data_IF_606479571491
#
_entry.id   IF_606479571491
#
_cell.length_a   1.000
_cell.length_b   1.000
_cell.length_c   1.000
_cell.angle_alpha   90.00
_cell.angle_beta   90.00
_cell.angle_gamma   90.00
#
_symmetry.space_group_name_H-M   'P 1'
#
loop_
_entity.id
_entity.type
_entity.pdbx_description
1 polymer ?
#
# COMPACT_ATOMS: atom_id res chain seq x y z
N UNK A 1 -40.34 -11.41 -36.09
CA UNK A 1 -39.71 -9.71 -35.82
C UNK A 1 -39.10 -9.49 -34.95
N UNK A 2 -37.50 -9.31 -34.99
CA UNK A 2 -36.49 -9.42 -33.80
C UNK A 2 -36.49 -8.17 -33.36
N UNK A 3 -36.88 -8.24 -31.97
CA UNK A 3 -36.42 -7.64 -31.20
C UNK A 3 -35.49 -7.11 -30.95
N UNK A 4 -35.27 -5.33 -31.26
CA UNK A 4 -33.67 -4.71 -30.93
C UNK A 4 -33.63 -4.79 -29.10
N UNK A 5 -32.29 -5.33 -29.12
CA UNK A 5 -31.25 -4.93 -28.14
C UNK A 5 -31.80 -3.56 -28.39
N UNK A 6 -31.37 -3.12 -27.10
CA UNK A 6 -31.32 -1.59 -26.86
C UNK A 6 -29.80 -0.82 -27.35
N UNK A 7 -30.16 -0.19 -28.09
CA UNK A 7 -28.38 0.68 -28.90
C UNK A 7 -27.77 0.98 -27.50
N UNK A 8 -28.56 1.81 -26.53
CA UNK A 8 -27.41 1.91 -25.76
C UNK A 8 -27.04 1.07 -24.91
N UNK A 9 -27.35 0.08 -24.48
CA UNK A 9 -26.83 -1.47 -23.35
C UNK A 9 -25.27 -1.38 -24.29
N UNK A 10 -25.62 -1.62 -25.97
CA UNK A 10 -24.90 -2.42 -26.33
C UNK A 10 -23.51 -1.48 -26.89
N UNK A 11 -23.88 -0.16 -27.08
CA UNK A 11 -23.20 1.08 -26.82
C UNK A 11 -21.58 0.84 -25.32
N UNK A 12 -22.77 1.49 -24.38
CA UNK A 12 -21.99 1.37 -22.95
C UNK A 12 -21.27 -0.38 -23.26
N UNK A 13 -21.65 -1.01 -23.46
CA UNK A 13 -20.85 -2.80 -23.07
C UNK A 13 -20.05 -2.80 -23.82
N UNK A 14 -19.59 -1.97 -25.30
CA UNK A 14 -18.77 -2.23 -26.10
C UNK A 14 -17.80 -1.02 -25.97
N UNK A 15 -17.91 0.20 -25.06
CA UNK A 15 -16.83 1.08 -24.85
C UNK A 15 -16.08 0.32 -23.27
N UNK A 16 -17.05 -0.47 -22.28
CA UNK A 16 -16.60 -1.30 -21.32
C UNK A 16 -15.63 -2.17 -21.88
N UNK A 17 -15.62 -3.11 -22.49
CA UNK A 17 -14.68 -4.02 -22.98
C UNK A 17 -13.98 -3.15 -23.99
N UNK A 18 -13.92 -2.11 -24.76
CA UNK A 18 -12.66 -1.74 -25.29
C UNK A 18 -12.17 -0.81 -23.85
N UNK A 19 -12.62 -0.51 -22.58
CA UNK A 19 -11.59 0.53 -21.73
C UNK A 19 -10.69 -0.94 -20.99
N UNK A 20 -11.65 -1.55 -20.44
CA UNK A 20 -11.04 -2.93 -20.38
C UNK A 20 -9.65 -3.52 -20.70
N UNK A 21 -9.36 -3.78 -22.36
CA UNK A 21 -8.55 -3.93 -23.41
C UNK A 21 -7.73 -2.83 -23.00
N UNK A 22 -7.71 -1.68 -22.83
CA UNK A 22 -6.86 -0.69 -23.04
C UNK A 22 -6.18 -0.52 -21.62
N UNK A 23 -7.03 -0.72 -20.72
CA UNK A 23 -6.57 -0.66 -19.00
C UNK A 23 -5.21 -2.53 -19.24
N UNK A 24 -5.90 -3.54 -19.48
CA UNK A 24 -5.15 -4.71 -19.78
C UNK A 24 -3.74 -4.25 -20.79
N UNK A 25 -3.75 -3.66 -21.74
CA UNK A 25 -2.05 -3.57 -22.61
C UNK A 25 -1.79 -2.70 -21.65
N UNK A 26 -2.37 -1.36 -21.07
CA UNK A 26 -1.42 -0.58 -20.32
C UNK A 26 -1.03 -1.15 -19.19
N UNK A 27 -1.43 -1.80 -18.42
CA UNK A 27 -0.60 -2.65 -17.22
C UNK A 27 0.03 -3.38 -17.78
N UNK A 28 -0.22 -4.10 -19.10
CA UNK A 28 0.63 -4.93 -19.65
C UNK A 28 2.07 -4.14 -19.68
N UNK A 29 1.71 -2.92 -20.24
CA UNK A 29 3.27 -2.20 -21.08
C UNK A 29 3.40 -1.54 -19.93
N UNK A 30 3.19 -0.88 -18.60
CA UNK A 30 3.61 -1.11 -17.48
C UNK A 30 4.69 -2.06 -16.62
N UNK A 31 4.24 -2.91 -16.69
CA UNK A 31 4.61 -3.93 -16.28
C UNK A 31 6.38 -4.40 -17.14
N UNK A 32 5.92 -4.19 -18.82
CA UNK A 32 6.86 -4.09 -19.44
C UNK A 32 7.79 -3.31 -19.19
N UNK A 33 7.40 -2.18 -18.94
CA UNK A 33 8.89 -1.20 -18.36
C UNK A 33 9.46 -1.43 -17.85
N UNK A 34 8.51 -1.15 -16.30
CA UNK A 34 9.69 -2.19 -15.34
C UNK A 34 10.23 -2.77 -15.27
N UNK A 35 10.76 -3.89 -16.40
CA UNK A 35 11.67 -4.90 -16.97
C UNK A 35 12.77 -4.16 -17.97
N UNK A 36 12.40 -2.76 -17.92
CA UNK A 36 14.05 -2.18 -19.07
C UNK A 36 14.97 -1.30 -18.27
N UNK A 37 15.44 -1.45 -16.77
CA UNK A 37 16.34 -0.96 -16.39
C UNK A 37 17.20 -2.10 -15.81
N UNK A 38 16.86 -3.20 -15.51
CA UNK A 38 17.20 -3.92 -14.65
C UNK A 38 17.96 -5.00 -15.48
N UNK A 39 18.19 -5.11 -17.11
CA UNK A 39 18.49 -5.78 -18.02
C UNK A 39 20.10 -5.73 -18.25
N UNK A 40 20.91 -3.92 -17.68
CA UNK A 40 22.14 -4.13 -17.90
C UNK A 40 22.87 -3.79 -17.01
N UNK A 41 23.39 -4.90 -15.85
CA UNK A 41 24.36 -5.27 -15.25
C UNK A 41 24.40 -6.52 -14.75
N UNK A 42 24.49 -7.09 -15.76
CA UNK A 42 24.90 -8.70 -15.45
C UNK A 42 25.68 -9.07 -17.08
N UNK A 43 26.41 -9.12 -17.68
CA UNK A 43 27.24 -9.53 -18.17
C UNK A 43 28.92 -9.24 -18.60
N UNK A 44 29.49 -10.02 -18.46
CA UNK A 44 30.77 -9.82 -19.18
C UNK A 44 31.96 -9.26 -18.06
N UNK A 45 32.65 -9.87 -17.62
CA UNK A 45 33.87 -10.42 -17.93
C UNK A 45 34.51 -11.62 -17.16
N UNK A 46 34.71 -12.80 -17.12
CA UNK A 46 35.81 -13.27 -16.55
C UNK A 46 36.67 -13.60 -17.91
N UNK A 47 37.97 -13.74 -17.25
CA UNK A 47 39.43 -14.12 -17.73
C UNK A 47 40.41 -13.45 -17.55
N UNK A 48 41.49 -14.34 -16.55
CA UNK A 48 42.56 -14.09 -16.09
C UNK A 48 43.21 -13.20 -16.55
N UNK A 49 44.72 -12.77 -15.67
CA UNK A 49 45.59 -13.27 -16.14
C UNK A 49 46.89 -12.53 -14.70
N UNK A 50 47.65 -12.92 -14.25
CA UNK A 50 48.89 -13.29 -12.94
C UNK A 50 49.30 -11.55 -13.02
N UNK A 51 49.55 -11.23 -12.11
CA UNK A 51 50.60 -11.38 -11.21
C UNK A 51 51.16 -10.23 -10.06
N UNK A 52 51.44 -10.96 -9.00
CA UNK A 52 52.11 -10.09 -7.52
C UNK A 52 53.43 -9.52 -8.63
N UNK A 53 53.97 -8.91 -7.07
CA UNK A 53 53.86 -8.84 -5.69
C UNK A 53 54.24 -7.29 -5.33
N UNK A 54 54.45 -7.10 -3.99
CA UNK A 54 55.41 -6.74 -3.03
C UNK A 54 54.68 -5.14 -2.08
N UNK A 55 54.29 -5.69 -0.99
CA UNK A 55 54.88 -4.51 0.40
C UNK A 55 54.01 -3.12 0.54
N UNK A 56 53.14 -3.09 1.43
CA UNK A 56 54.19 -2.80 2.67
C UNK A 56 53.18 -2.71 3.60
N UNK A 57 52.92 -3.50 5.17
CA UNK A 57 52.40 -3.13 6.15
C UNK A 57 53.04 -1.56 6.92
N UNK A 58 52.08 -0.93 7.27
CA UNK A 58 52.09 -0.28 8.50
C UNK A 58 50.74 -0.09 9.15
N UNK A 59 50.37 -0.56 10.78
CA UNK A 59 49.56 -0.25 11.29
C UNK A 59 48.79 1.00 12.10
N UNK A 60 48.07 1.54 12.22
CA UNK A 60 47.01 1.68 13.57
C UNK A 60 45.52 2.19 13.28
N UNK A 61 44.82 1.58 14.11
CA UNK A 61 43.48 2.54 15.08
C UNK A 61 42.51 3.66 14.52
N UNK A 62 41.57 2.99 13.96
CA UNK A 62 40.43 3.58 15.25
C UNK A 62 38.67 3.42 14.38
N UNK A 63 38.00 3.13 15.18
CA UNK A 63 36.36 2.83 14.84
C UNK A 63 36.03 2.27 13.71
N UNK A 64 35.52 0.79 13.87
CA UNK A 64 34.92 0.47 13.21
C UNK A 64 32.97 0.89 13.50
N UNK A 65 33.04 1.75 12.01
CA UNK A 65 31.49 1.75 11.80
C UNK A 65 30.67 0.73 10.74
N UNK A 66 29.51 0.24 11.11
CA UNK A 66 28.99 -0.86 10.54
C UNK A 66 28.31 0.16 8.83
N UNK A 67 28.69 0.10 8.20
CA UNK A 67 28.31 -0.20 6.74
C UNK A 67 26.98 0.91 6.40
N UNK A 68 27.38 1.89 6.00
CA UNK A 68 27.19 2.14 4.52
C UNK A 68 28.05 2.94 3.81
N UNK A 69 27.84 2.09 2.92
CA UNK A 69 28.75 2.34 1.62
C UNK A 69 29.30 3.57 0.81
N UNK A 70 30.03 4.85 1.66
CA UNK A 70 30.79 5.42 1.07
C UNK A 70 31.11 5.73 -0.75
N UNK A 71 30.33 6.32 -1.54
CA UNK A 71 30.44 6.33 -2.47
C UNK A 71 31.13 8.15 -2.77
N UNK A 72 31.99 8.32 -2.18
CA UNK A 72 32.59 9.58 -2.61
C UNK A 72 33.04 10.05 -4.39
N UNK A 73 31.76 10.70 -4.68
CA UNK A 73 32.23 11.02 -5.96
C UNK A 73 33.07 12.07 -5.99
N UNK A 74 34.17 12.19 -6.01
CA UNK A 74 35.34 12.85 -6.64
C UNK A 74 34.66 14.15 -7.78
N UNK A 75 34.92 15.47 -7.59
CA UNK A 75 34.64 16.30 -8.63
C UNK A 75 35.14 16.25 -9.87
N UNK A 76 34.85 16.95 -11.11
CA UNK A 76 35.31 16.97 -12.41
C UNK A 76 35.10 15.81 -13.46
N UNK A 77 34.30 15.75 -13.96
CA UNK A 77 34.45 16.08 -15.70
C UNK A 77 33.49 15.70 -16.52
N UNK A 78 33.10 16.77 -17.32
CA UNK A 78 31.75 17.04 -18.44
C UNK A 78 32.19 15.75 -19.58
N UNK A 79 30.78 14.54 -19.58
CA UNK A 79 30.80 13.73 -20.52
C UNK A 79 29.13 13.13 -20.84
N UNK A 80 29.61 12.11 -21.72
CA UNK A 80 28.05 11.61 -22.56
C UNK A 80 27.42 10.83 -21.35
N UNK A 81 28.14 10.66 -20.51
CA UNK A 81 26.62 10.35 -19.16
C UNK A 81 25.15 11.37 -18.82
N UNK A 82 25.85 12.46 -18.22
CA UNK A 82 25.01 13.39 -18.15
C UNK A 82 23.56 13.51 -19.07
N UNK A 83 23.61 12.72 -20.65
CA UNK A 83 22.75 13.03 -21.24
C UNK A 83 21.92 10.90 -21.32
N UNK A 84 22.64 10.46 -20.81
CA UNK A 84 21.57 9.25 -20.03
C UNK A 84 21.12 9.15 -19.12
N UNK A 85 21.70 9.63 -17.94
CA UNK A 85 20.67 10.11 -16.32
C UNK A 85 19.86 10.73 -17.12
N UNK A 86 19.70 11.73 -18.16
CA UNK A 86 18.78 12.42 -18.36
C UNK A 86 17.69 11.86 -19.05
N UNK A 87 18.00 11.10 -20.47
CA UNK A 87 16.94 10.12 -20.63
C UNK A 87 16.21 8.83 -19.92
N UNK A 88 17.30 8.47 -18.49
CA UNK A 88 16.29 7.63 -17.79
C UNK A 88 15.61 8.19 -17.17
N UNK A 89 15.73 9.35 -16.49
CA UNK A 89 14.89 10.55 -15.65
C UNK A 89 13.33 10.68 -17.03
N UNK A 90 13.44 10.76 -17.71
CA UNK A 90 12.83 10.99 -18.74
C UNK A 90 11.41 10.23 -18.56
N UNK A 91 12.47 8.98 -19.06
CA UNK A 91 11.56 7.46 -18.76
C UNK A 91 10.70 7.05 -18.37
N UNK A 92 11.29 7.24 -16.70
CA UNK A 92 10.65 7.24 -15.28
C UNK A 92 9.66 8.36 -15.19
N UNK A 93 9.80 9.42 -15.45
CA UNK A 93 8.47 10.80 -15.34
C UNK A 93 7.28 9.88 -16.08
N UNK A 94 7.67 9.55 -17.44
CA UNK A 94 6.78 9.02 -18.39
C UNK A 94 5.71 8.04 -17.80
N UNK A 95 7.25 6.83 -17.55
CA UNK A 95 6.43 5.49 -16.71
C UNK A 95 5.13 6.05 -14.92
N UNK A 96 5.73 7.19 -14.93
CA UNK A 96 5.05 7.39 -13.23
C UNK A 96 3.59 8.28 -14.27
N UNK A 97 4.02 8.76 -14.58
CA UNK A 97 2.68 9.67 -15.10
C UNK A 97 1.75 8.06 -15.84
N UNK A 98 2.45 7.57 -16.45
CA UNK A 98 1.47 6.60 -17.04
C UNK A 98 0.84 5.58 -16.08
N UNK A 99 1.09 5.67 -14.74
CA UNK A 99 0.74 4.70 -13.73
C UNK A 99 0.02 5.43 -12.90
N UNK A 100 0.03 6.65 -12.78
CA UNK A 100 -0.90 7.83 -12.20
C UNK A 100 -2.09 7.87 -13.08
N UNK A 101 -2.29 8.02 -14.52
CA UNK A 101 -3.42 8.12 -15.10
C UNK A 101 -4.36 6.57 -15.18
N UNK A 102 -3.53 5.18 -14.90
CA UNK A 102 -3.57 3.85 -15.41
C UNK A 102 -4.60 3.63 -13.70
N UNK A 103 -3.96 4.33 -12.56
CA UNK A 103 -5.20 4.06 -11.17
C UNK A 103 -6.10 4.90 -11.35
N UNK A 104 -6.33 6.08 -11.82
CA UNK A 104 -6.94 7.31 -11.71
C UNK A 104 -8.37 6.45 -12.86
N UNK A 105 -7.84 5.62 -13.90
CA UNK A 105 -8.79 4.98 -14.73
C UNK A 105 -9.48 3.69 -14.28
N UNK A 106 -8.41 2.99 -13.53
CA UNK A 106 -9.09 1.79 -13.02
C UNK A 106 -10.15 2.35 -11.54
N UNK A 107 -9.97 3.29 -10.94
CA UNK A 107 -10.43 3.71 -9.51
C UNK A 107 -11.91 4.26 -10.25
N UNK A 108 -11.99 4.89 -10.91
CA UNK A 108 -12.87 5.63 -12.10
C UNK A 108 -13.99 4.40 -12.89
N UNK A 109 -13.34 3.65 -13.30
CA UNK A 109 -14.47 2.58 -13.95
C UNK A 109 -14.76 1.63 -12.36
N UNK A 110 -14.05 1.24 -11.82
CA UNK A 110 -14.39 0.44 -10.62
C UNK A 110 -15.71 1.77 -9.64
N UNK A 111 -15.76 2.62 -9.79
CA UNK A 111 -16.79 3.20 -8.72
C UNK A 111 -17.62 3.31 -10.17
N UNK A 112 -17.52 3.60 -11.09
CA UNK A 112 -19.02 3.44 -11.94
C UNK A 112 -19.09 2.44 -12.05
N UNK A 113 -18.85 1.01 -11.87
CA UNK A 113 -19.52 -0.29 -11.98
C UNK A 113 -19.54 -0.77 -10.29
N UNK A 114 -19.54 -0.44 -9.52
CA UNK A 114 -19.91 -0.15 -8.41
C UNK A 114 -21.78 0.78 -8.10
N UNK A 115 -22.14 1.72 -8.86
CA UNK A 115 -23.20 2.99 -8.94
C UNK A 115 -23.99 1.44 -9.84
N UNK A 116 -23.34 0.64 -10.94
CA UNK A 116 -24.29 -0.45 -11.61
C UNK A 116 -24.64 -1.35 -10.71
N UNK A 117 -23.73 -1.89 -9.92
CA UNK A 117 -24.43 -2.90 -8.94
C UNK A 117 -25.57 -2.53 -8.22
N UNK A 118 -25.04 -1.26 -7.83
CA UNK A 118 -26.83 -0.70 -6.83
C UNK A 118 -27.82 -0.72 -7.67
N UNK A 119 -27.73 0.14 -8.57
CA UNK A 119 -29.01 0.66 -9.63
C UNK A 119 -29.38 -0.88 -9.95
N UNK A 120 -28.73 -1.70 -10.34
CA UNK A 120 -28.77 -3.13 -11.49
C UNK A 120 -28.35 -3.94 -10.80
N UNK A 121 -28.76 -4.57 -10.06
CA UNK A 121 -28.30 -6.10 -8.81
C UNK A 121 -28.59 -6.72 -10.07
N UNK A 122 -27.53 -7.74 -9.93
CA UNK A 122 -28.15 -8.97 -10.65
C UNK A 122 -28.72 -9.65 -10.59
N UNK A 123 -29.58 -10.57 -11.81
CA UNK A 123 -30.64 -11.52 -11.57
C UNK A 123 -30.33 -12.57 -10.85
N UNK A 124 -31.21 -13.17 -9.88
CA UNK A 124 -30.78 -14.58 -8.59
C UNK A 124 -30.14 -15.21 -9.28
N UNK A 125 -28.91 -16.24 -8.94
CA UNK A 125 -28.16 -16.83 -9.03
C UNK A 125 -28.91 -18.62 -9.14
N UNK A 126 -28.74 -19.48 -10.65
CA UNK A 126 -29.62 -20.29 -10.73
C UNK A 126 -29.78 -21.46 -9.91
N UNK A 127 -29.44 -21.79 -8.73
CA UNK A 127 -29.15 -22.86 -7.48
C UNK A 127 -30.93 -22.22 -6.91
N UNK A 128 -30.80 -20.81 -6.22
CA UNK A 128 -31.82 -19.97 -6.26
C UNK A 128 -33.71 -21.21 -6.70
N UNK A 129 -33.34 -21.14 -8.10
CA UNK A 129 -34.50 -22.06 -8.64
C UNK A 129 -34.78 -23.40 -7.95
N UNK A 130 -33.75 -24.29 -7.83
CA UNK A 130 -33.93 -25.57 -7.14
C UNK A 130 -33.89 -25.64 -5.33
N UNK A 131 -33.00 -25.01 -4.76
CA UNK A 131 -33.49 -25.11 -3.27
C UNK A 131 -34.75 -24.22 -3.16
N UNK A 132 -35.90 -23.58 -3.53
CA UNK A 132 -36.82 -23.40 -3.83
C UNK A 132 -38.16 -24.15 -3.63
N UNK A 133 -37.62 -25.00 -4.40
CA UNK A 133 -38.29 -26.72 -4.47
C UNK A 133 -38.15 -27.90 -3.30
N UNK A 134 -37.06 -27.25 -3.28
CA UNK A 134 -36.68 -28.17 -1.27
C UNK A 134 -37.05 -27.62 0.12
N UNK A 135 -37.33 -26.21 0.31
CA UNK A 135 -37.81 -25.98 1.27
C UNK A 135 -36.63 -25.52 2.44
N UNK A 136 -35.42 -25.79 2.37
CA UNK A 136 -34.13 -25.69 3.07
C UNK A 136 -33.67 -24.47 2.95
N UNK A 137 -34.10 -23.29 2.57
CA UNK A 137 -33.76 -22.13 1.43
C UNK A 137 -32.83 -21.15 2.59
N UNK A 138 -33.30 -20.28 3.46
CA UNK A 138 -32.41 -19.13 3.82
C UNK A 138 -31.52 -19.32 5.22
N UNK A 139 -31.38 -20.64 5.47
CA UNK A 139 -30.78 -20.78 6.09
C UNK A 139 -28.71 -21.38 5.78
N UNK A 140 -29.10 -22.31 4.92
CA UNK A 140 -28.00 -22.83 3.91
C UNK A 140 -27.20 -21.68 3.03
N UNK A 141 -28.54 -20.91 2.66
CA UNK A 141 -27.59 -19.96 1.49
C UNK A 141 -27.04 -18.41 1.67
N UNK A 142 -27.66 -17.97 3.49
CA UNK A 142 -26.55 -17.23 4.09
C UNK A 142 -25.65 -17.80 4.33
N UNK A 143 -25.69 -18.89 4.92
CA UNK A 143 -24.27 -19.86 5.15
C UNK A 143 -23.33 -19.84 4.07
N UNK A 144 -23.82 -20.74 2.88
CA UNK A 144 -22.81 -20.41 2.02
C UNK A 144 -22.50 -19.32 0.91
N UNK A 145 -23.58 -18.13 0.77
CA UNK A 145 -23.21 -17.11 0.65
C UNK A 145 -21.87 -16.57 1.75
N UNK A 146 -21.62 -16.27 2.93
CA UNK A 146 -21.09 -15.81 3.56
C UNK A 146 -19.88 -16.90 3.50
N UNK A 147 -19.82 -17.68 3.47
CA UNK A 147 -18.40 -19.03 3.31
C UNK A 147 -17.88 -18.29 1.89
N UNK A 148 -18.65 -17.64 0.60
CA UNK A 148 -18.01 -17.28 -0.64
C UNK A 148 -17.32 -16.50 -0.67
N UNK A 149 -18.52 -15.36 0.38
CA UNK A 149 -17.24 -14.02 0.59
C UNK A 149 -16.32 -13.82 1.20
N UNK A 150 -16.24 -14.99 2.32
CA UNK A 150 -14.92 -15.19 3.14
C UNK A 150 -13.71 -16.06 2.18
N UNK A 151 -13.90 -16.49 1.34
CA UNK A 151 -13.41 -17.51 0.30
C UNK A 151 -12.71 -16.52 -0.63
N UNK A 152 -13.49 -15.49 -1.42
CA UNK A 152 -13.04 -14.55 -2.10
C UNK A 152 -12.09 -13.52 -1.52
N UNK A 153 -12.50 -13.00 -0.16
CA UNK A 153 -11.65 -11.99 0.37
C UNK A 153 -10.53 -12.92 0.85
N UNK A 154 -10.35 -13.95 1.31
CA UNK A 154 -9.26 -14.70 1.83
C UNK A 154 -8.02 -14.84 0.21
N UNK A 155 -8.46 -15.31 -0.95
CA UNK A 155 -7.98 -15.28 -1.46
C UNK A 155 -6.37 -14.15 -1.94
N UNK A 156 -7.15 -12.58 -2.39
CA UNK A 156 -6.14 -11.44 -2.47
C UNK A 156 -5.43 -11.30 -0.91
N UNK A 157 -6.07 -11.48 -0.05
CA UNK A 157 -5.23 -11.32 1.22
C UNK A 157 -4.43 -12.42 1.76
N UNK A 158 -4.17 -13.38 0.97
CA UNK A 158 -3.12 -14.60 0.84
C UNK A 158 -1.88 -14.30 -0.29
N UNK A 159 -2.29 -14.05 -1.57
CA UNK A 159 -1.46 -13.18 -2.37
C UNK A 159 -0.95 -12.21 -2.04
N UNK A 160 -1.28 -11.39 -1.62
CA UNK A 160 -0.54 -9.66 -0.87
C UNK A 160 0.37 -10.29 -0.01
N UNK A 161 -0.51 -11.09 1.18
CA UNK A 161 1.01 -11.46 2.10
C UNK A 161 1.90 -12.28 1.66
N UNK A 162 2.03 -13.55 0.72
CA UNK A 162 2.85 -13.95 -0.19
C UNK A 162 3.73 -12.85 -0.70
N UNK A 163 3.57 -11.67 -0.97
CA UNK A 163 4.05 -11.51 -2.54
C UNK A 163 4.77 -9.77 -1.08
N UNK A 164 4.39 -9.70 0.55
CA UNK A 164 5.39 -9.12 1.33
C UNK A 164 6.09 -10.20 1.83
N UNK A 165 5.56 -11.32 2.17
CA UNK A 165 6.68 -12.17 2.87
C UNK A 165 8.15 -12.30 1.89
N UNK A 166 8.02 -12.03 0.32
CA UNK A 166 9.11 -12.23 -0.25
C UNK A 166 9.59 -11.28 -0.66
N UNK A 167 9.25 -9.87 -0.34
CA UNK A 167 10.02 -8.58 0.17
C UNK A 167 10.90 -8.70 1.13
N UNK A 168 10.55 -9.20 2.28
CA UNK A 168 11.26 -9.90 3.67
C UNK A 168 11.84 -11.01 3.39
N UNK A 169 11.83 -11.54 2.51
CA UNK A 169 12.94 -13.04 1.88
C UNK A 169 14.14 -12.23 0.81
N UNK A 170 14.13 -11.06 0.75
CA UNK A 170 14.98 -10.71 -0.30
C UNK A 170 15.04 -10.91 -2.00
N UNK A 171 13.11 -11.34 -2.16
CA UNK A 171 12.69 -11.80 -3.29
C UNK A 171 12.06 -10.76 -3.93
N UNK A 172 12.27 -9.26 -4.17
CA UNK A 172 11.98 -8.46 -4.57
C UNK A 172 10.88 -8.19 -5.92
N UNK A 173 12.03 -9.05 -7.37
CA UNK A 173 11.74 -8.72 -8.22
C UNK A 173 10.35 -10.08 -8.27
N UNK A 174 10.18 -11.14 -7.63
CA UNK A 174 9.07 -11.94 -7.61
C UNK A 174 7.86 -11.35 -7.17
N UNK A 175 7.79 -10.41 -5.55
CA UNK A 175 7.21 -9.92 -4.88
C UNK A 175 6.40 -8.60 -6.14
N UNK A 176 7.36 -7.93 -6.78
CA UNK A 176 6.48 -6.68 -7.66
C UNK A 176 5.26 -7.35 -8.71
N UNK A 177 5.93 -8.75 -8.86
CA UNK A 177 4.86 -9.26 -9.87
C UNK A 177 4.16 -9.97 -9.72
N UNK A 178 3.72 -10.14 -8.08
CA UNK A 178 2.87 -10.99 -7.41
C UNK A 178 2.07 -9.55 -7.21
N UNK A 179 2.33 -8.51 -6.65
CA UNK A 179 1.27 -7.17 -6.44
C UNK A 179 1.15 -6.65 -7.55
N UNK A 180 1.63 -6.68 -9.02
CA UNK A 180 1.10 -6.44 -10.42
C UNK A 180 -0.52 -7.68 -10.76
N UNK A 181 0.28 -8.67 -10.92
CA UNK A 181 -0.85 -10.16 -10.84
C UNK A 181 -1.91 -9.73 -10.01
N UNK A 182 -1.97 -9.67 -8.59
CA UNK A 182 -2.47 -8.99 -7.77
C UNK A 182 -3.97 -8.09 -8.27
N UNK A 183 -3.17 -7.14 -8.78
CA UNK A 183 -4.17 -5.58 -9.30
C UNK A 183 -4.74 -6.03 -10.05
N UNK A 184 -3.67 -6.39 -11.18
CA UNK A 184 -5.00 -7.10 -12.41
C UNK A 184 -6.25 -7.43 -12.53
N UNK A 185 -5.68 -8.72 -11.30
CA UNK A 185 -7.07 -9.71 -11.24
C UNK A 185 -7.85 -9.42 -10.55
N UNK A 186 -7.50 -8.12 -9.65
CA UNK A 186 -8.66 -7.70 -8.34
C UNK A 186 -9.24 -6.39 -9.72
N UNK A 187 -8.62 -5.79 -10.52
CA UNK A 187 -9.03 -4.85 -11.01
C UNK A 187 -10.11 -5.36 -12.49
N UNK A 188 -10.30 -6.71 -12.89
CA UNK A 188 -10.77 -7.22 -13.67
C UNK A 188 -11.75 -8.40 -13.20
N UNK A 189 -12.14 -8.07 -11.76
CA UNK A 189 -12.66 -9.23 -11.23
C UNK A 189 -14.39 -9.21 -11.26
N UNK A 190 -14.95 -7.86 -11.64
CA UNK A 190 -15.79 -7.92 -12.35
C UNK A 190 -17.03 -8.26 -13.22
N UNK A 191 -15.79 -9.05 -13.99
CA UNK A 191 -16.60 -9.98 -15.66
C UNK A 191 -16.72 -10.99 -14.47
N UNK A 192 -16.44 -11.57 -13.65
CA UNK A 192 -16.94 -12.91 -12.58
C UNK A 192 -17.31 -12.72 -11.44
N UNK A 193 -17.37 -11.31 -11.16
CA UNK A 193 -17.57 -11.50 -9.61
C UNK A 193 -18.65 -10.29 -9.82
N UNK A 194 -19.82 -10.61 -9.05
CA UNK A 194 -21.08 -9.60 -9.20
C UNK A 194 -21.84 -9.24 -8.19
N UNK A 195 -21.12 -9.87 -6.83
CA UNK A 195 -21.22 -9.97 -5.63
C UNK A 195 -21.20 -8.07 -4.88
N UNK A 196 -22.22 -7.59 -4.99
CA UNK A 196 -21.48 -6.25 -4.44
C UNK A 196 -20.64 -5.90 -3.38
N UNK A 197 -20.38 -6.68 -2.34
CA UNK A 197 -19.67 -6.84 -0.79
C UNK A 197 -18.44 -7.35 -1.02
N UNK A 198 -18.25 -8.06 -2.20
CA UNK A 198 -16.66 -8.87 -2.57
C UNK A 198 -16.22 -7.66 -3.64
N UNK A 199 -16.80 -7.14 -4.08
CA UNK A 199 -16.38 -6.10 -5.56
C UNK A 199 -16.12 -4.59 -4.20
N UNK A 200 -16.74 -4.49 -3.28
CA UNK A 200 -16.13 -3.50 -2.53
C UNK A 200 -14.67 -3.80 -1.71
N UNK A 201 -14.37 -4.60 -1.43
CA UNK A 201 -13.44 -5.49 -0.63
C UNK A 201 -12.35 -5.50 -1.52
N UNK A 202 -12.52 -5.93 -3.03
CA UNK A 202 -11.57 -5.90 -3.88
C UNK A 202 -10.91 -4.43 -4.17
N UNK A 203 -12.01 -3.38 -4.56
CA UNK A 203 -11.50 -1.98 -4.58
C UNK A 203 -10.25 -1.49 -3.38
N UNK A 204 -10.81 -1.89 -2.11
CA UNK A 204 -10.20 -1.67 -0.93
C UNK A 204 -8.91 -2.43 -1.11
N UNK A 205 -8.61 -3.50 -1.21
CA UNK A 205 -7.90 -4.44 -1.23
C UNK A 205 -6.81 -4.05 -2.30
N UNK A 206 -7.06 -3.57 -3.35
CA UNK A 206 -6.10 -2.95 -4.56
C UNK A 206 -5.17 -1.54 -4.08
N UNK A 207 -5.98 -0.79 -2.77
CA UNK A 207 -4.77 0.01 -2.88
C UNK A 207 -3.18 -0.48 -1.76
N UNK A 208 -3.17 -1.69 -1.35
CA UNK A 208 -2.09 -2.16 -1.11
C UNK A 208 -1.12 -2.28 -1.66
N UNK A 209 -1.57 -3.47 -2.88
CA UNK A 209 -0.52 -3.55 -3.89
C UNK A 209 -0.23 -2.35 -4.49
N UNK A 210 -1.41 -1.02 -4.59
CA UNK A 210 -0.77 0.34 -5.51
C UNK A 210 0.50 0.86 -4.01
N UNK A 211 -0.08 0.90 -2.84
CA UNK A 211 0.80 1.78 -2.22
C UNK A 211 2.27 1.07 -2.09
N UNK A 212 2.38 -0.19 -1.96
CA UNK A 212 3.58 -1.49 -2.39
C UNK A 212 4.80 -0.58 -3.66
N UNK A 213 3.86 -0.98 -4.79
CA UNK A 213 4.28 -0.46 -6.36
C UNK A 213 4.84 1.11 -5.80
N UNK A 214 4.01 1.48 -5.30
CA UNK A 214 4.69 3.06 -5.36
C UNK A 214 5.64 3.26 -4.67
N UNK A 215 5.39 2.99 -3.39
CA UNK A 215 6.78 3.03 -2.87
C UNK A 215 8.36 2.26 -2.86
N UNK A 216 8.05 1.16 -3.63
CA UNK A 216 9.03 0.29 -4.01
C UNK A 216 9.84 1.09 -5.29
N UNK A 217 8.79 2.15 -6.14
CA UNK A 217 9.29 2.81 -7.85
C UNK A 217 9.58 4.19 -7.85
N UNK A 218 9.56 4.85 -6.06
CA UNK A 218 9.90 6.37 -5.87
C UNK A 218 11.60 6.36 -6.12
N UNK A 219 12.07 7.12 -6.69
CA UNK A 219 13.63 7.56 -6.92
C UNK A 219 14.21 8.57 -6.01
N UNK A 220 14.87 8.02 -5.03
CA UNK A 220 15.29 9.14 -4.27
C UNK A 220 16.05 10.33 -4.58
N UNK A 221 14.66 10.98 -4.71
CA UNK A 221 15.03 12.46 -5.15
C UNK A 221 15.61 13.37 -4.25
N UNK A 222 15.52 13.30 -3.26
CA UNK A 222 16.35 14.40 -2.05
C UNK A 222 17.17 13.89 -1.06
N UNK A 223 18.10 14.54 -0.66
CA UNK A 223 18.91 14.05 0.23
C UNK A 223 18.92 13.88 1.47
N UNK A 224 16.85 14.03 1.84
CA UNK A 224 16.61 13.81 3.00
C UNK A 224 15.10 12.83 2.27
N UNK A 225 15.10 12.29 3.55
CA UNK A 225 13.83 10.77 3.26
C UNK A 225 13.31 11.04 3.62
N UNK A 226 13.33 12.11 4.11
CA UNK A 226 11.52 13.04 5.13
C UNK A 226 10.90 13.31 4.01
N UNK A 227 10.94 13.73 2.62
CA UNK A 227 10.45 13.81 1.63
C UNK A 227 9.97 13.03 0.92
N UNK A 228 10.46 12.04 0.74
CA UNK A 228 10.47 10.31 0.12
C UNK A 228 8.63 10.53 0.13
N UNK A 229 8.34 10.29 1.45
CA UNK A 229 6.94 9.86 2.26
C UNK A 229 5.64 10.97 1.23
N UNK A 230 6.11 11.71 0.91
CA UNK A 230 5.08 12.76 0.34
C UNK A 230 4.77 12.57 -0.87
N UNK A 231 6.03 11.97 -1.90
CA UNK A 231 6.00 11.46 -2.76
C UNK A 231 5.15 10.06 -3.40
N UNK A 232 5.57 9.31 -2.46
CA UNK A 232 4.80 8.04 -1.96
C UNK A 232 3.50 8.12 -1.54
N UNK A 233 2.75 9.32 -0.72
CA UNK A 233 1.43 9.21 0.15
C UNK A 233 0.59 9.81 -0.88
N UNK A 234 0.73 10.81 -1.34
CA UNK A 234 0.28 11.76 -1.93
C UNK A 234 -0.23 11.14 -3.34
N UNK A 235 0.25 10.78 -4.06
CA UNK A 235 -0.56 9.86 -5.20
C UNK A 235 -1.60 8.81 -4.38
N UNK A 236 -1.17 8.46 -3.74
CA UNK A 236 -2.22 7.10 -3.18
C UNK A 236 -3.65 8.47 -2.28
N UNK A 237 -3.64 9.54 -2.30
CA UNK A 237 -4.59 10.41 -2.12
C UNK A 237 -5.69 10.46 -3.22
N UNK A 238 -5.36 9.98 -4.52
CA UNK A 238 -6.44 10.33 -6.00
C UNK A 238 -7.48 8.93 -5.58
N UNK A 239 -6.62 7.58 -5.59
CA UNK A 239 -7.14 6.61 -5.43
C UNK A 239 -9.07 6.81 -4.11
N UNK A 240 -7.85 7.06 -3.55
CA UNK A 240 -8.41 7.39 -2.08
C UNK A 240 -9.98 8.42 -2.01
N UNK A 241 -9.94 9.49 -2.74
CA UNK A 241 -10.48 10.77 -3.23
C UNK A 241 -11.57 10.06 -4.36
N UNK A 242 -11.20 9.62 -5.03
CA UNK A 242 -12.24 8.68 -5.95
C UNK A 242 -13.57 7.60 -5.37
N UNK A 243 -13.17 6.92 -4.75
CA UNK A 243 -13.80 5.90 -3.41
C UNK A 243 -14.31 6.81 -2.69
N UNK A 244 -13.85 8.07 -1.73
CA UNK A 244 -14.74 8.77 -0.94
C UNK A 244 -16.06 9.62 -1.39
N UNK A 245 -15.29 10.07 -2.45
CA UNK A 245 -16.87 10.60 -3.21
C UNK A 245 -17.76 10.10 -4.36
N UNK A 246 -17.16 8.74 -4.77
CA UNK A 246 -18.64 7.84 -5.37
C UNK A 246 -18.87 7.04 -4.18
N UNK A 247 -18.44 6.80 -2.85
CA UNK A 247 -19.49 5.79 -2.65
C UNK A 247 -20.32 6.45 -1.41
N UNK A 248 -21.39 6.12 -1.16
CA UNK A 248 -22.54 6.18 -0.76
C UNK A 248 -22.35 6.39 0.99
N UNK A 249 -21.95 5.83 1.11
CA UNK A 249 -21.77 5.69 2.74
C UNK A 249 -21.42 6.90 3.31
N UNK A 250 -22.12 7.56 4.69
CA UNK A 250 -21.82 8.40 5.31
C UNK A 250 -20.07 8.91 5.47
N UNK A 251 -19.70 10.09 5.51
CA UNK A 251 -18.65 10.01 6.21
C UNK A 251 -18.09 9.95 8.03
N UNK A 252 -19.38 9.68 8.68
CA UNK A 252 -18.97 9.03 10.04
C UNK A 252 -19.33 7.42 9.74
N UNK A 253 -19.47 6.84 8.59
CA UNK A 253 -19.38 5.29 9.01
C UNK A 253 -17.65 5.09 8.48
N UNK A 254 -17.34 5.67 7.93
CA UNK A 254 -15.98 5.73 7.58
C UNK A 254 -14.54 6.59 8.47
N UNK A 255 -15.55 6.57 9.62
CA UNK A 255 -15.09 7.89 11.06
C UNK A 255 -14.33 9.08 10.50
N UNK A 256 -14.72 9.55 9.33
CA UNK A 256 -14.42 11.05 9.31
C UNK A 256 -15.68 11.80 10.43
N UNK A 257 -15.00 12.22 11.06
CA UNK A 257 -15.61 12.25 12.49
C UNK A 257 -14.96 13.60 12.97
N UNK A 258 -15.51 14.61 14.12
CA UNK A 258 -14.58 15.62 15.08
C UNK A 258 -15.43 15.28 16.38
N UNK A 259 -16.06 14.30 16.71
CA UNK A 259 -16.52 14.24 18.14
C UNK A 259 -15.72 13.53 18.91
N UNK A 260 -15.05 14.36 20.42
CA UNK A 260 -14.28 13.75 21.20
C UNK A 260 -13.08 13.98 20.44
N UNK A 261 -12.77 15.34 19.53
CA UNK A 261 -11.18 15.17 18.95
C UNK A 261 -10.38 15.62 19.95
N UNK A 262 -10.28 16.86 21.13
CA UNK A 262 -9.44 17.24 22.41
C UNK A 262 -9.09 15.93 23.06
N UNK A 263 -10.02 15.27 23.56
CA UNK A 263 -9.40 14.02 24.25
C UNK A 263 -8.94 12.61 23.28
N UNK A 264 -9.21 12.92 22.07
CA UNK A 264 -8.36 11.60 21.54
C UNK A 264 -6.85 12.08 21.20
N UNK A 265 -6.42 13.79 20.67
CA UNK A 265 -5.63 14.35 20.66
C UNK A 265 -4.60 14.24 22.40
N UNK A 266 -5.45 14.55 23.26
CA UNK A 266 -4.47 13.94 24.36
C UNK A 266 -3.80 12.89 24.88
N UNK A 267 -5.20 11.49 24.57
CA UNK A 267 -4.85 10.12 24.52
C UNK A 267 -3.38 9.70 23.67
N UNK A 268 -3.97 10.26 22.30
CA UNK A 268 -2.39 10.01 21.35
C UNK A 268 -1.43 10.22 22.14
N UNK A 269 -0.66 11.18 22.70
CA UNK A 269 0.88 11.68 22.73
C UNK A 269 0.81 10.71 23.87
N UNK A 270 0.66 9.84 25.13
CA UNK A 270 1.12 9.02 25.97
C UNK A 270 1.02 7.62 25.19
N UNK A 271 0.19 7.34 24.49
CA UNK A 271 0.09 6.49 23.31
C UNK A 271 1.11 6.07 22.21
N UNK A 272 0.85 7.08 21.76
CA UNK A 272 2.11 7.31 20.67
C UNK A 272 3.29 7.32 21.36
N UNK A 273 3.62 7.84 22.07
CA UNK A 273 5.13 7.68 22.86
C UNK A 273 5.36 6.14 23.46
N UNK A 274 4.51 5.20 23.95
CA UNK A 274 4.80 3.92 24.38
C UNK A 274 5.07 3.35 22.97
N UNK A 275 4.07 2.98 22.26
CA UNK A 275 3.74 2.70 21.06
C UNK A 275 5.27 2.48 20.38
N UNK A 276 5.20 4.03 19.89
CA UNK A 276 6.46 4.49 19.21
C UNK A 276 7.74 4.22 19.95
N UNK A 277 7.99 3.58 21.01
CA UNK A 277 9.25 3.36 22.21
C UNK A 277 9.02 1.76 21.54
N UNK A 278 7.93 0.80 21.97
CA UNK A 278 8.46 -0.43 20.94
C UNK A 278 8.78 -0.58 19.85
N UNK A 279 8.13 0.32 18.83
CA UNK A 279 8.69 -0.12 17.31
C UNK A 279 10.22 0.54 17.96
N UNK A 280 10.59 1.08 18.21
CA UNK A 280 11.93 1.83 18.00
C UNK A 280 12.73 0.69 18.80
N UNK A 281 12.48 -0.15 19.17
CA UNK A 281 13.47 -1.53 19.58
C UNK A 281 12.73 -2.78 18.74
N UNK A 282 12.50 -2.57 17.92
CA UNK A 282 12.19 -3.37 16.66
C UNK A 282 13.13 -3.26 15.38
N UNK A 283 13.26 -1.93 15.04
CA UNK A 283 13.75 -1.59 13.87
C UNK A 283 15.06 -0.45 14.11
N UNK A 284 15.16 0.01 15.28
CA UNK A 284 16.25 0.99 15.53
C UNK A 284 16.94 2.02 14.48
N UNK A 285 15.92 2.61 13.95
CA UNK A 285 15.71 3.35 13.23
C UNK A 285 17.11 4.51 13.41
N UNK A 286 17.44 5.11 12.23
CA UNK A 286 18.07 6.78 12.10
C UNK A 286 17.12 7.82 12.12
N UNK A 287 17.55 9.02 12.14
CA UNK A 287 17.03 10.17 12.72
C UNK A 287 16.47 10.37 10.92
N UNK A 288 15.20 11.36 11.18
CA UNK A 288 14.36 11.76 9.71
C UNK A 288 14.79 12.83 9.88
N UNK A 289 15.22 14.09 11.09
CA UNK A 289 15.42 15.07 10.84
C UNK A 289 16.78 15.45 11.58
N UNK A 290 17.48 16.63 11.27
CA UNK A 290 18.70 17.01 11.42
C UNK A 290 19.02 16.67 12.63
N UNK A 291 18.16 17.91 13.89
CA UNK A 291 18.23 18.47 15.11
C UNK A 291 16.36 18.23 15.40
N UNK A 292 15.86 18.58 16.83
CA UNK A 292 14.79 18.54 17.48
C UNK A 292 14.20 19.94 17.58
N UNK A 293 14.60 21.09 16.67
CA UNK A 293 14.19 22.71 16.55
C UNK A 293 12.84 22.28 16.17
N UNK A 294 12.16 23.23 16.51
CA UNK A 294 10.38 23.41 16.41
C UNK A 294 10.24 23.15 15.27
N UNK A 295 11.03 23.97 14.21
CA UNK A 295 10.78 23.86 12.92
C UNK A 295 11.09 22.60 11.92
N UNK A 296 12.00 22.03 12.64
CA UNK A 296 11.78 20.14 11.90
C UNK A 296 11.62 19.38 12.64
N UNK A 297 10.50 19.48 14.16
CA UNK A 297 9.58 18.69 14.05
C UNK A 297 8.52 19.09 14.29
N UNK A 298 7.98 20.28 13.45
CA UNK A 298 6.19 20.65 12.89
C UNK A 298 6.88 20.14 11.22
N UNK A 299 7.71 19.97 10.66
CA UNK A 299 7.66 19.38 9.01
C UNK A 299 7.40 18.00 9.42
N UNK A 300 8.17 17.25 10.69
CA UNK A 300 8.02 15.78 11.18
C UNK A 300 6.95 16.02 10.97
N UNK A 301 6.28 15.94 12.45
CA UNK A 301 5.09 16.21 12.36
C UNK A 301 3.72 16.02 11.37
N UNK A 302 4.17 17.05 10.80
CA UNK A 302 2.97 17.54 9.60
C UNK A 302 3.03 16.35 8.39
N UNK A 303 3.90 15.69 8.28
CA UNK A 303 4.68 14.52 7.15
C UNK A 303 4.06 13.09 7.98
N UNK A 304 4.29 13.27 8.79
CA UNK A 304 4.32 11.82 9.58
C UNK A 304 2.61 12.03 10.22
N UNK A 305 2.19 12.42 10.51
CA UNK A 305 0.41 12.79 10.65
C UNK A 305 -0.51 12.67 9.35
N UNK A 306 -0.33 13.91 8.38
CA UNK A 306 -0.96 14.01 7.18
C UNK A 306 -0.51 13.22 6.16
N UNK A 307 0.60 13.03 5.85
CA UNK A 307 0.94 12.36 4.54
C UNK A 307 0.24 10.28 4.98
N UNK A 308 1.49 9.99 6.16
CA UNK A 308 1.97 8.41 6.37
C UNK A 308 0.83 8.34 7.07
N UNK A 309 0.24 8.92 8.37
CA UNK A 309 -0.52 8.07 9.64
C UNK A 309 -2.01 8.25 8.55
N UNK A 310 -2.60 9.66 8.05
CA UNK A 310 -3.60 10.14 7.34
C UNK A 310 -4.10 8.95 6.35
N UNK A 311 -2.96 8.65 5.80
CA UNK A 311 -3.24 8.14 4.27
C UNK A 311 -3.45 6.70 4.60
N UNK A 312 -2.47 6.16 5.44
CA UNK A 312 -2.86 4.61 5.90
C UNK A 312 -3.82 4.23 6.54
N UNK A 313 -4.21 5.01 7.26
CA UNK A 313 -5.24 4.84 8.55
C UNK A 313 -6.51 5.56 7.42
N UNK A 314 -6.40 5.88 6.42
CA UNK A 314 -7.68 5.98 5.36
C UNK A 314 -7.78 4.76 4.56
N UNK A 315 -6.35 4.03 4.15
CA UNK A 315 -6.29 2.67 3.44
C UNK A 315 -7.24 1.63 4.40
N UNK A 316 -6.60 1.61 5.48
CA UNK A 316 -6.50 0.34 6.41
C UNK A 316 -7.90 0.09 7.06
N UNK A 317 -8.22 1.88 7.66
CA UNK A 317 -9.80 1.26 8.94
C UNK A 317 -10.69 2.29 8.03
N UNK A 318 -10.91 3.31 7.38
CA UNK A 318 -11.71 3.99 6.74
C UNK A 318 -12.15 2.99 5.89
N UNK A 319 -11.05 2.57 4.97
CA UNK A 319 -11.25 1.87 3.56
C UNK A 319 -11.92 0.67 4.15
N UNK A 320 -10.85 -0.30 3.84
CA UNK A 320 -10.47 -2.06 4.35
C UNK A 320 -11.53 -2.42 5.45
N UNK A 321 -11.11 -2.13 6.42
CA UNK A 321 -11.81 -2.51 7.92
C UNK A 321 -13.48 -2.01 7.78
N UNK A 322 -13.96 -1.06 7.41
CA UNK A 322 -15.29 -0.83 7.49
C UNK A 322 -15.88 -1.97 6.58
N UNK A 323 -14.98 -2.21 5.07
CA UNK A 323 -16.01 -2.51 4.06
C UNK A 323 -15.86 -4.18 4.55
N UNK A 324 -14.75 -4.86 5.25
CA UNK A 324 -14.89 -5.99 5.38
C UNK A 324 -16.30 -6.42 6.54
N UNK A 325 -16.18 -5.05 7.61
CA UNK A 325 -17.19 -5.15 8.71
C UNK A 325 -18.74 -5.39 8.16
N UNK A 326 -18.50 -4.58 6.61
CA UNK A 326 -20.01 -4.57 5.74
C UNK A 326 -20.18 -6.04 5.62
N UNK A 327 -19.26 -6.89 5.67
CA UNK A 327 -19.37 -8.24 4.89
C UNK A 327 -18.66 -9.49 5.47
N UNK A 328 -18.11 -9.44 6.33
CA UNK A 328 -17.73 -10.20 7.58
C UNK A 328 -18.15 -9.96 8.60
N UNK A 329 -17.18 -10.85 9.81
CA UNK A 329 -18.03 -10.55 11.27
C UNK A 329 -16.72 -9.40 11.79
N UNK A 330 -16.74 -8.67 12.79
CA UNK A 330 -15.96 -7.34 13.06
C UNK A 330 -14.73 -8.09 13.41
N UNK A 331 -14.38 -9.37 14.23
CA UNK A 331 -13.71 -9.77 14.43
C UNK A 331 -12.86 -10.45 13.41
N UNK A 332 -13.19 -10.88 12.53
CA UNK A 332 -12.45 -11.16 10.83
C UNK A 332 -11.70 -9.92 10.29
N UNK A 333 -12.27 -8.57 10.06
CA UNK A 333 -12.44 -7.15 10.03
C UNK A 333 -10.99 -6.89 10.56
N UNK A 334 -11.47 -6.89 11.71
CA UNK A 334 -9.71 -6.30 12.40
C UNK A 334 -8.65 -6.99 12.83
N UNK A 335 -8.86 -8.60 11.86
CA UNK A 335 -7.91 -9.37 12.21
C UNK A 335 -7.10 -9.69 10.88
N UNK A 336 -8.28 -9.49 9.78
CA UNK A 336 -7.56 -9.30 8.50
C UNK A 336 -6.76 -7.91 8.29
N UNK A 337 -7.12 -6.91 8.72
CA UNK A 337 -6.65 -5.57 8.61
C UNK A 337 -5.57 -5.69 9.18
N UNK A 338 -5.34 -5.80 10.83
CA UNK A 338 -4.17 -5.53 11.71
C UNK A 338 -3.25 -6.57 11.02
N UNK A 339 -3.06 -8.23 10.30
CA UNK A 339 -2.53 -8.74 9.88
C UNK A 339 -2.02 -8.73 8.88
N UNK A 340 -3.16 -7.40 7.55
CA UNK A 340 -2.14 -7.11 6.31
C UNK A 340 -1.10 -5.96 7.08
N UNK A 341 -1.43 -5.10 7.73
CA UNK A 341 -1.31 -3.72 7.85
C UNK A 341 0.73 -4.19 8.79
N UNK A 342 0.56 -5.25 9.41
CA UNK A 342 1.67 -5.73 9.95
C UNK A 342 2.70 -6.07 8.79
N UNK A 343 2.14 -7.04 7.64
CA UNK A 343 2.82 -7.35 6.40
C UNK A 343 3.23 -6.27 5.79
N UNK A 344 2.82 -5.41 5.87
CA UNK A 344 3.15 -4.22 4.69
C UNK A 344 4.10 -3.65 5.75
N UNK A 345 4.86 -4.12 6.56
CA UNK A 345 6.04 -3.47 7.29
C UNK A 345 7.48 -4.06 7.16
N UNK A 346 7.30 -5.37 5.96
CA UNK A 346 7.94 -6.11 5.73
C UNK A 346 8.95 -5.60 5.16
N UNK A 347 9.19 -4.27 4.70
CA UNK A 347 10.08 -3.53 4.16
C UNK A 347 11.14 -3.11 4.60
N UNK A 348 10.91 -3.12 6.14
CA UNK A 348 12.48 -3.27 6.93
C UNK A 348 12.94 -4.32 7.51
N UNK A 349 12.57 -5.46 6.94
CA UNK A 349 13.48 -6.32 6.75
C UNK A 349 13.79 -7.23 8.23
N UNK A 350 13.03 -7.04 8.99
CA UNK A 350 12.70 -7.94 10.13
C UNK A 350 11.17 -8.26 10.49
N UNK A 351 11.44 -9.40 10.93
CA UNK A 351 10.27 -10.11 11.26
C UNK A 351 9.29 -9.74 12.78
N UNK A 352 10.49 -9.40 13.82
CA UNK A 352 9.80 -8.32 14.94
C UNK A 352 8.99 -7.26 14.51
N UNK A 353 9.52 -6.55 13.38
CA UNK A 353 8.63 -5.05 12.94
C UNK A 353 7.23 -5.75 12.58
N UNK A 354 7.21 -7.11 11.28
CA UNK A 354 6.02 -7.18 10.88
C UNK A 354 4.77 -7.66 12.24
N UNK A 355 5.66 -8.45 13.37
CA UNK A 355 4.68 -8.86 14.23
C UNK A 355 4.91 -7.87 15.28
N UNK A 356 5.46 -6.64 15.53
CA UNK A 356 4.41 -5.61 16.08
C UNK A 356 4.03 -4.63 15.51
N UNK A 357 4.15 -4.39 14.26
CA UNK A 357 3.40 -3.57 13.73
C UNK A 357 1.57 -4.19 13.28
N UNK A 358 2.01 -5.52 13.11
CA UNK A 358 0.63 -6.13 13.54
C UNK A 358 -0.25 -6.30 14.49
N UNK A 359 0.25 -5.92 15.53
CA UNK A 359 0.08 -5.97 17.39
C UNK A 359 -0.74 -4.71 16.77
N UNK A 360 0.18 -3.35 16.61
CA UNK A 360 -0.01 -2.60 16.49
C UNK A 360 -1.38 -2.22 15.86
N UNK A 361 -1.29 -2.62 14.56
CA UNK A 361 -2.65 -2.80 13.66
C UNK A 361 -3.98 -3.42 14.01
N UNK A 362 -3.89 -4.59 15.21
CA UNK A 362 -5.01 -4.89 15.43
C UNK A 362 -5.34 -4.19 16.91
N UNK A 363 -4.68 -3.16 17.55
CA UNK A 363 -4.96 -2.33 18.69
C UNK A 363 -5.86 -1.74 17.78
N UNK A 364 -5.30 -0.36 17.45
CA UNK A 364 -5.72 0.39 16.17
C UNK A 364 -7.06 0.21 15.40
N UNK A 365 -7.40 -1.29 14.86
CA UNK A 365 -8.73 -1.99 13.97
C UNK A 365 -9.31 -1.71 14.99
N UNK A 366 -9.31 -2.56 16.37
CA UNK A 366 -10.63 -2.43 17.25
C UNK A 366 -10.45 -1.30 18.24
N UNK A 367 -9.77 -0.30 18.37
CA UNK A 367 -9.80 1.16 18.47
C UNK A 367 -10.55 2.32 17.73
N UNK A 368 -10.37 1.58 16.35
CA UNK A 368 -11.16 2.27 15.63
C UNK A 368 -12.56 2.28 15.51
N UNK A 369 -13.32 0.67 16.06
CA UNK A 369 -14.11 -0.07 15.67
C UNK A 369 -14.77 0.46 16.80
N UNK A 370 -14.31 0.73 18.18
CA UNK A 370 -14.90 1.44 19.34
C UNK A 370 -15.29 2.74 18.87
N UNK A 371 -14.30 3.86 18.57
CA UNK A 371 -14.52 4.91 18.73
C UNK A 371 -15.28 5.70 17.27
N UNK A 372 -14.91 4.94 15.92
CA UNK A 372 -15.31 5.53 14.50
C UNK A 372 -14.63 6.98 14.32
N UNK A 373 -13.37 6.88 15.10
CA UNK A 373 -13.09 7.92 14.66
C UNK A 373 -11.37 7.99 13.85
N UNK A 374 -11.35 8.52 12.57
CA UNK A 374 -10.44 8.24 11.89
C UNK A 374 -9.09 9.22 12.00
N UNK A 375 -9.74 10.59 12.78
CA UNK A 375 -8.82 11.95 13.62
C UNK A 375 -7.94 10.99 14.51
N UNK A 376 -8.85 10.15 15.23
CA UNK A 376 -8.16 9.93 16.26
C UNK A 376 -6.57 8.90 15.77
N UNK A 377 -7.39 7.86 15.36
CA UNK A 377 -6.04 6.72 15.17
C UNK A 377 -5.21 7.13 13.78
N UNK A 378 -5.36 8.28 13.25
CA UNK A 378 -4.37 9.53 12.30
C UNK A 378 -3.76 9.79 13.43
N UNK A 379 -3.70 10.89 14.20
CA UNK A 379 -3.00 10.99 15.01
C UNK A 379 -2.10 10.47 15.21
N UNK A 380 -2.92 9.68 16.05
CA UNK A 380 -2.51 8.53 17.02
C UNK A 380 -0.88 7.67 16.15
N UNK A 381 -1.31 7.21 15.11
CA UNK A 381 0.17 6.36 14.21
C UNK A 381 0.90 7.87 14.25
N UNK A 382 0.52 9.03 13.44
CA UNK A 382 1.26 10.01 12.76
C UNK A 382 2.27 10.31 14.25
N UNK A 383 1.95 10.14 15.44
CA UNK A 383 2.58 10.39 16.59
C UNK A 383 3.64 8.97 16.84
N UNK A 384 3.28 7.82 16.85
CA UNK A 384 3.98 6.98 16.72
C UNK A 384 5.21 7.66 15.90
N UNK A 385 4.88 7.30 15.05
CA UNK A 385 6.23 7.94 13.67
C UNK A 385 6.68 8.99 14.07
N UNK A 386 6.70 10.09 14.76
CA UNK A 386 7.18 11.18 15.34
C UNK A 386 8.57 10.57 16.04
N UNK A 387 7.49 9.95 17.28
CA UNK A 387 8.14 9.75 18.19
C UNK A 387 9.40 8.65 17.61
N UNK A 388 9.00 7.73 16.98
CA UNK A 388 9.90 7.06 16.10
C UNK A 388 11.20 7.27 15.63
N UNK A 389 10.86 8.36 14.59
CA UNK A 389 11.80 8.21 13.28
C UNK A 389 12.44 10.08 13.78
N UNK A 390 11.68 10.84 14.68
CA UNK A 390 12.07 11.99 15.20
C UNK A 390 12.94 11.62 16.49
N UNK A 391 12.08 11.34 17.07
CA UNK A 391 12.57 12.00 18.86
C UNK A 391 13.62 10.31 19.60
N UNK A 392 13.11 9.21 19.35
CA UNK A 392 13.84 8.21 19.87
C UNK A 392 15.53 8.53 19.34
N UNK A 393 15.19 8.05 17.57
CA UNK A 393 16.93 8.08 17.31
C UNK A 393 17.81 9.69 18.15
N UNK A 394 17.46 10.41 19.02
CA UNK A 394 17.83 11.72 19.01
C UNK A 394 18.75 11.45 20.60
N UNK A 395 17.82 10.55 21.39
CA UNK A 395 17.81 10.07 22.78
C UNK A 395 19.03 8.84 23.30
N UNK A 396 18.22 7.82 22.00
CA UNK A 396 18.53 6.57 22.22
C UNK A 396 19.60 5.87 21.59
N UNK A 397 20.32 6.66 20.34
CA UNK A 397 21.43 6.11 19.37
C UNK A 397 22.04 6.25 19.95
N UNK A 398 22.62 6.22 21.77
CA UNK A 398 24.03 5.87 21.80
C UNK A 398 23.74 5.19 22.74
N UNK A 399 22.97 4.35 22.84
CA UNK A 399 22.36 3.35 23.99
C UNK A 399 22.64 2.21 23.48
N UNK A 400 23.77 1.43 23.70
CA UNK A 400 24.23 0.06 22.99
C UNK A 400 23.76 -1.00 24.13
N UNK A 401 22.50 -1.63 23.56
CA UNK A 401 22.02 -2.55 24.36
C UNK A 401 22.11 -4.26 23.70
#
# INVERSE_FOLDING_TARGET
MKEGVPMKKRLIHTKQKKLDLLIIILVLSLALMAVSPACCSDSNNSSSSQTEPVLKLVPSNNAGEPGFSKFVLSDESSGPFQHIEQYVDIIYTFGGIGAAFLIILIYRRMASKEQELIEHPPGELYPHKIWKKLGLEDINLEEFEAERIRLFTAIPVVFIGLAELLIYADRIKIAIWIHIGVLIALSLSDIIIKNLKVYRIYQALMLLPILRLVNLSMPVFFNNTLYTFVFVYAPLLVPLAIIIINQRSSFEHIGITTNNLPAYIILSIPLGFLFGLGEYFTIHPGYLIQDLSIGNLLKLTFIMVFFVGLVEELIFRSILQTRLEDALSVKEAVLITGLLFGLMHSGYGTFHEVLYTGFVGLFMGFAFYKTRSLPFIAIFHGLVNVFLFGVFPHYLSGVMF
#
